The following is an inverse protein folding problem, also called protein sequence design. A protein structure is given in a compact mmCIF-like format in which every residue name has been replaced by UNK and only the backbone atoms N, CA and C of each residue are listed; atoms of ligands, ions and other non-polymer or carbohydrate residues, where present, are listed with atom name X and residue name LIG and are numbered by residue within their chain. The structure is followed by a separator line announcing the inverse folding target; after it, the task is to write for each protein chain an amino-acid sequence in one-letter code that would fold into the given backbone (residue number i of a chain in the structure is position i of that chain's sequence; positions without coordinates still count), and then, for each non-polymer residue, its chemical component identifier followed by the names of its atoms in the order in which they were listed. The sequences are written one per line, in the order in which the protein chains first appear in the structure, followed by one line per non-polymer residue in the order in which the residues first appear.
data_IF_370113851392
#
_entry.id   IF_370113851392
#
_cell.length_a   1.000
_cell.length_b   1.000
_cell.length_c   1.000
_cell.angle_alpha   90.00
_cell.angle_beta   90.00
_cell.angle_gamma   90.00
#
_symmetry.space_group_name_H-M   'P 1'
#
loop_
_entity.id
_entity.type
_entity.pdbx_description
1 polymer ?
#
# COMPACT_ATOMS: atom_id res chain seq x y z
N UNK A 1 -16.54 -34.99 13.99
CA UNK A 1 -17.18 -34.20 12.72
C UNK A 1 -17.45 -33.21 13.44
N UNK A 2 -17.00 -32.06 13.36
CA UNK A 2 -16.54 -31.20 12.39
C UNK A 2 -15.42 -30.61 12.16
N UNK A 3 -14.67 -31.24 11.01
CA UNK A 3 -12.68 -30.22 10.85
C UNK A 3 -13.11 -29.34 9.92
N UNK A 4 -12.94 -27.83 10.34
CA UNK A 4 -12.69 -27.00 9.46
C UNK A 4 -11.53 -26.87 8.72
N UNK A 5 -11.76 -26.69 7.64
CA UNK A 5 -11.02 -26.95 6.72
C UNK A 5 -9.43 -26.21 6.63
N UNK A 6 -8.46 -26.50 7.63
CA UNK A 6 -7.19 -25.44 7.52
C UNK A 6 -6.37 -25.82 5.99
N UNK A 7 -7.24 -25.22 4.86
CA UNK A 7 -6.57 -25.16 3.61
C UNK A 7 -6.31 -23.50 3.32
N UNK A 8 -5.26 -22.64 4.00
CA UNK A 8 -4.68 -22.14 3.05
C UNK A 8 -3.43 -22.09 2.80
N UNK A 9 -2.86 -22.70 1.92
CA UNK A 9 -1.82 -23.19 1.59
C UNK A 9 -0.61 -22.15 2.10
N UNK A 10 0.18 -22.69 2.50
CA UNK A 10 1.59 -22.54 2.49
C UNK A 10 2.41 -21.82 1.35
N UNK A 11 2.21 -20.46 1.47
CA UNK A 11 3.74 -19.71 0.50
C UNK A 11 4.98 -19.59 0.65
N UNK A 12 5.16 -20.75 0.50
CA UNK A 12 6.91 -21.34 0.82
C UNK A 12 7.74 -20.02 -0.21
N UNK A 13 8.29 -19.30 0.44
CA UNK A 13 9.92 -18.74 -0.31
C UNK A 13 9.87 -18.30 -1.73
N UNK A 14 9.69 -17.08 -1.34
CA UNK A 14 9.73 -15.86 -2.67
C UNK A 14 11.34 -15.46 -1.78
N UNK A 15 12.51 -15.80 -2.28
CA UNK A 15 13.94 -15.53 -2.46
C UNK A 15 13.85 -13.77 -3.03
N UNK A 16 13.76 -13.09 -2.11
CA UNK A 16 14.39 -11.68 -2.98
C UNK A 16 15.95 -11.35 -3.03
N UNK A 17 16.44 -12.03 -3.58
CA UNK A 17 17.41 -11.44 -3.80
C UNK A 17 18.07 -10.92 -5.45
N UNK A 18 17.70 -9.62 -5.84
CA UNK A 18 18.54 -8.49 -6.17
C UNK A 18 17.74 -7.02 -6.27
N UNK A 19 17.29 -6.81 -5.53
CA UNK A 19 16.91 -5.79 -4.84
C UNK A 19 15.77 -5.78 -3.83
N UNK A 20 15.61 -5.47 -2.91
CA UNK A 20 15.08 -6.52 -1.43
C UNK A 20 13.37 -5.29 -1.49
N UNK A 21 12.78 -4.87 -2.56
CA UNK A 21 11.44 -4.91 -2.63
C UNK A 21 10.25 -5.82 -2.41
N UNK A 22 9.62 -5.67 -1.95
CA UNK A 22 8.23 -7.05 -1.30
C UNK A 22 7.34 -6.93 -2.59
N UNK A 23 6.37 -7.66 -3.02
CA UNK A 23 5.75 -7.61 -3.91
C UNK A 23 4.58 -6.39 -4.04
N UNK A 24 4.39 -6.43 -3.02
CA UNK A 24 3.36 -4.91 -2.22
C UNK A 24 4.41 -3.23 -2.43
N UNK A 25 5.44 -3.72 -2.02
CA UNK A 25 6.20 -2.52 -2.70
C UNK A 25 6.33 -1.80 -3.89
N UNK A 26 6.60 -2.95 -4.83
CA UNK A 26 6.19 -2.58 -5.81
C UNK A 26 5.09 -2.49 -6.47
N UNK A 27 3.88 -2.45 -6.38
CA UNK A 27 2.45 -2.25 -6.21
C UNK A 27 2.52 -0.78 -5.79
N UNK A 28 2.92 -0.67 -4.79
CA UNK A 28 2.74 0.81 -3.66
C UNK A 28 3.37 1.85 -4.67
N UNK A 29 4.92 1.83 -4.99
CA UNK A 29 5.77 2.33 -6.17
C UNK A 29 4.58 2.43 -7.41
N UNK A 30 3.92 1.60 -8.21
CA UNK A 30 2.94 2.09 -9.14
C UNK A 30 1.68 2.73 -9.01
N UNK A 31 1.29 2.72 -7.62
CA UNK A 31 -0.07 2.88 -7.44
C UNK A 31 0.38 5.16 -7.13
N UNK A 32 1.85 4.82 -6.31
CA UNK A 32 2.01 6.41 -6.25
C UNK A 32 1.96 6.73 -7.53
N UNK A 33 3.02 6.68 -8.02
CA UNK A 33 3.30 7.17 -9.63
C UNK A 33 2.24 7.25 -10.44
N UNK A 34 1.18 6.82 -10.99
CA UNK A 34 -0.17 6.56 -11.52
C UNK A 34 -0.92 7.87 -10.46
N UNK A 35 -0.82 7.45 -9.81
CA UNK A 35 -2.04 8.76 -8.73
C UNK A 35 -1.10 9.76 -8.54
N UNK A 36 0.20 10.24 -8.87
CA UNK A 36 0.97 11.43 -9.06
C UNK A 36 0.78 12.06 -10.57
N UNK A 37 0.44 11.03 -11.16
CA UNK A 37 0.30 11.42 -12.77
C UNK A 37 -1.29 12.13 -12.83
N UNK A 38 -2.23 11.53 -12.12
CA UNK A 38 -3.65 11.81 -12.24
C UNK A 38 -3.85 13.04 -11.55
N UNK A 39 -3.31 13.39 -10.21
CA UNK A 39 -3.52 14.16 -9.91
C UNK A 39 -3.54 15.88 -10.41
N UNK A 40 -2.74 15.29 -11.22
CA UNK A 40 -2.30 17.00 -12.13
C UNK A 40 -2.73 18.60 -11.49
N UNK A 41 -2.27 18.35 -10.05
CA UNK A 41 -1.81 19.30 -8.74
C UNK A 41 -3.03 19.23 -8.32
N UNK A 42 -4.12 18.60 -8.21
CA UNK A 42 -5.36 18.36 -7.22
C UNK A 42 -5.58 16.78 -6.92
N UNK A 43 -5.10 16.59 -5.70
CA UNK A 43 -5.32 15.35 -4.96
C UNK A 43 -5.94 15.49 -3.36
N UNK A 44 -6.31 14.22 -3.21
CA UNK A 44 -7.66 14.73 -1.72
C UNK A 44 -7.09 13.54 -1.09
N UNK A 45 -7.23 13.95 0.60
CA UNK A 45 -6.55 12.50 1.54
C UNK A 45 -8.20 11.92 2.36
N UNK A 46 -7.51 11.02 3.04
CA UNK A 46 -8.75 10.32 3.62
C UNK A 46 -7.98 9.95 4.98
N UNK A 47 -8.52 10.26 6.09
CA UNK A 47 -8.93 11.27 6.64
C UNK A 47 -8.50 13.17 6.25
N UNK A 48 -9.91 13.60 6.23
CA UNK A 48 -9.46 14.89 5.74
C UNK A 48 -8.51 15.80 6.85
N UNK A 49 -8.46 15.42 8.21
CA UNK A 49 -7.75 15.88 8.87
C UNK A 49 -6.83 14.48 9.66
N UNK A 50 -5.80 14.31 8.68
CA UNK A 50 -5.06 12.89 8.95
C UNK A 50 -3.93 13.49 10.63
N UNK A 51 -4.08 12.05 11.32
CA UNK A 51 -3.46 12.01 12.11
C UNK A 51 -1.73 11.99 11.98
N UNK A 52 -1.32 12.87 12.95
CA UNK A 52 0.58 12.32 12.66
C UNK A 52 1.21 11.59 13.28
N UNK A 53 1.85 10.96 12.99
CA UNK A 53 2.97 9.68 13.42
C UNK A 53 3.92 10.50 14.46
N UNK A 54 4.76 10.06 14.97
CA UNK A 54 5.60 9.81 16.36
C UNK A 54 6.81 11.35 15.64
N UNK A 55 7.11 11.17 14.29
CA UNK A 55 7.85 12.15 13.96
C UNK A 55 7.10 13.56 13.48
N UNK A 56 5.82 13.44 13.46
CA UNK A 56 4.64 14.63 12.96
C UNK A 56 4.29 14.90 11.51
N UNK A 57 4.54 13.77 10.90
CA UNK A 57 4.12 13.79 9.54
C UNK A 57 3.18 13.05 9.72
N UNK A 58 2.30 13.92 8.30
CA UNK A 58 0.70 12.87 8.29
C UNK A 58 0.56 11.75 7.81
N UNK A 59 -0.63 11.16 8.41
CA UNK A 59 -0.50 9.47 7.97
C UNK A 59 -1.97 9.76 6.81
N UNK A 60 -1.37 10.03 5.87
CA UNK A 60 -2.83 10.48 4.63
C UNK A 60 -2.80 9.01 3.72
N UNK A 61 -3.66 8.82 2.93
CA UNK A 61 -4.33 8.09 2.07
C UNK A 61 -4.73 9.03 1.29
N UNK A 62 -3.65 9.28 0.20
CA UNK A 62 -3.62 10.23 -0.74
C UNK A 62 -4.55 9.37 -2.09
N UNK A 63 -5.36 10.11 -2.90
CA UNK A 63 -5.91 9.97 -3.97
C UNK A 63 -6.24 11.09 -5.23
N UNK A 64 -6.36 10.84 -6.25
CA UNK A 64 -6.32 11.41 -7.27
C UNK A 64 -8.30 12.07 -7.58
N UNK A 65 -8.17 13.89 -7.37
CA UNK A 65 -9.85 14.00 -8.11
C UNK A 65 -9.66 13.59 -9.28
N UNK A 66 -11.19 12.99 -10.15
CA UNK A 66 -11.12 13.22 -11.43
C UNK A 66 -11.37 14.27 -12.33
#
# INVERSE_FOLDING_TARGET
MFGIDRRYRTFENIRLRRNGAASDDILDAMVLAVTARLANSTASTLPQNPAKDDEGLPMEIVYALP
#
